data_IF_525242053884
#
_entry.id   IF_525242053884
#
_cell.length_a   1.000
_cell.length_b   1.000
_cell.length_c   1.000
_cell.angle_alpha   90.00
_cell.angle_beta   90.00
_cell.angle_gamma   90.00
#
_symmetry.space_group_name_H-M   'P 1'
#
loop_
_entity.id
_entity.type
_entity.pdbx_description
1 polymer ?
#
# COMPACT_ATOMS: atom_id res chain seq x y z
N UNK A 1 14.14 -24.41 -34.31
CA UNK A 1 13.26 -23.19 -34.37
C UNK A 1 14.19 -22.55 -35.53
N UNK A 2 13.13 -22.75 -36.81
CA UNK A 2 13.91 -22.29 -37.49
C UNK A 2 14.36 -20.28 -37.79
N UNK A 3 15.89 -20.32 -38.18
CA UNK A 3 16.51 -19.05 -37.93
C UNK A 3 15.71 -17.92 -38.47
N UNK A 4 14.67 -17.64 -39.48
CA UNK A 4 13.81 -16.52 -39.94
C UNK A 4 12.81 -16.70 -38.95
N UNK A 5 11.94 -17.73 -38.17
CA UNK A 5 11.36 -17.28 -37.12
C UNK A 5 12.15 -16.26 -35.78
N UNK A 6 13.72 -16.97 -35.60
CA UNK A 6 14.04 -16.42 -34.76
C UNK A 6 14.43 -14.51 -35.05
N UNK A 7 14.46 -14.31 -36.19
CA UNK A 7 14.98 -13.15 -36.53
C UNK A 7 13.91 -12.09 -36.63
N UNK A 8 12.48 -12.66 -37.01
CA UNK A 8 11.46 -11.76 -36.80
C UNK A 8 10.98 -11.68 -35.43
N UNK A 9 11.27 -12.64 -34.43
CA UNK A 9 11.20 -12.62 -33.12
C UNK A 9 11.60 -11.20 -32.47
N UNK A 10 12.92 -11.17 -32.99
CA UNK A 10 13.71 -10.30 -32.30
C UNK A 10 13.39 -8.71 -32.90
N UNK A 11 13.21 -8.65 -34.12
CA UNK A 11 13.10 -7.48 -35.09
C UNK A 11 11.57 -6.80 -33.91
N UNK A 12 10.72 -8.13 -33.64
CA UNK A 12 9.10 -7.90 -32.87
C UNK A 12 9.30 -7.01 -31.98
N UNK A 13 10.25 -8.08 -30.89
CA UNK A 13 10.56 -7.25 -29.70
C UNK A 13 11.32 -5.99 -29.38
N UNK A 14 12.35 -5.44 -30.60
CA UNK A 14 12.60 -4.17 -30.76
C UNK A 14 11.67 -3.57 -31.06
N UNK A 15 10.98 -3.45 -31.98
CA UNK A 15 9.31 -2.90 -32.21
C UNK A 15 8.71 -2.18 -31.18
N UNK A 16 8.50 -3.75 -30.24
CA UNK A 16 7.31 -3.22 -28.73
C UNK A 16 8.31 -2.29 -27.43
N UNK A 17 9.83 -2.61 -27.64
CA UNK A 17 10.41 -1.38 -26.78
C UNK A 17 10.25 -0.16 -27.30
N UNK A 18 10.62 0.08 -28.65
CA UNK A 18 10.18 1.21 -29.17
C UNK A 18 9.14 1.92 -29.71
N UNK A 19 8.22 1.42 -29.43
CA UNK A 19 6.60 1.63 -29.03
C UNK A 19 6.36 2.13 -27.89
N UNK A 20 7.15 1.56 -27.18
CA UNK A 20 6.81 2.00 -25.62
C UNK A 20 5.54 0.97 -24.54
N UNK A 21 5.37 -0.22 -25.78
CA UNK A 21 4.12 -0.79 -25.53
C UNK A 21 4.15 -1.32 -23.94
N UNK A 22 5.31 -1.41 -23.48
CA UNK A 22 5.41 -2.20 -21.90
C UNK A 22 5.09 -0.79 -20.86
N UNK A 23 5.12 0.22 -21.29
CA UNK A 23 4.95 1.73 -20.54
C UNK A 23 3.52 1.87 -20.62
N UNK A 24 2.85 1.17 -21.06
CA UNK A 24 1.35 1.69 -21.55
C UNK A 24 0.08 1.40 -20.07
N UNK A 25 0.89 0.53 -19.27
CA UNK A 25 0.32 -0.40 -17.82
C UNK A 25 1.64 0.22 -16.76
N UNK A 26 1.46 1.37 -15.82
CA UNK A 26 1.92 1.19 -14.76
C UNK A 26 2.12 0.28 -13.44
N UNK A 27 2.51 -0.71 -13.96
CA UNK A 27 2.86 -2.24 -13.07
C UNK A 27 3.41 -1.66 -11.53
N UNK A 28 4.03 -0.88 -10.96
CA UNK A 28 4.35 0.20 -9.72
C UNK A 28 3.03 0.43 -9.49
N UNK A 29 1.99 1.12 -9.89
CA UNK A 29 0.68 1.47 -9.28
C UNK A 29 -0.02 0.17 -9.23
N UNK A 30 -0.32 -0.72 -10.19
CA UNK A 30 -1.01 -1.85 -10.06
C UNK A 30 -0.34 -2.97 -8.87
N UNK A 31 0.46 -2.86 -9.21
CA UNK A 31 1.40 -4.29 -7.57
C UNK A 31 1.10 -3.82 -6.38
N UNK A 32 1.24 -2.14 -5.99
CA UNK A 32 1.06 -1.14 -5.67
C UNK A 32 -0.32 -1.37 -4.51
N UNK A 33 -1.75 -1.29 -5.70
CA UNK A 33 -3.02 -1.11 -5.16
C UNK A 33 -3.81 -2.81 -4.89
N UNK A 34 -2.70 -3.64 -5.49
CA UNK A 34 -2.64 -5.29 -5.22
C UNK A 34 -2.41 -5.60 -3.80
N UNK A 35 -0.95 -5.06 -3.54
CA UNK A 35 -0.67 -4.94 -1.66
C UNK A 35 -1.09 -4.47 -1.02
N UNK A 36 -1.96 -3.48 -1.10
CA UNK A 36 -2.25 -2.96 0.11
C UNK A 36 -4.04 -3.33 0.04
N UNK A 37 -4.38 -4.02 -1.01
CA UNK A 37 -6.24 -4.43 -0.70
C UNK A 37 -5.84 -5.99 -0.12
N UNK A 38 -5.10 -6.65 -0.72
CA UNK A 38 -4.70 -7.97 0.09
C UNK A 38 -4.13 -7.71 1.65
N UNK A 39 -3.38 -6.67 1.79
CA UNK A 39 -3.28 -6.95 3.59
C UNK A 39 -4.28 -6.01 3.92
N UNK A 40 -4.93 -4.98 3.41
CA UNK A 40 -5.90 -5.11 4.35
C UNK A 40 -7.24 -5.80 4.32
N UNK A 41 -7.40 -6.52 3.46
CA UNK A 41 -8.37 -8.02 3.70
C UNK A 41 -7.61 -8.92 4.63
N UNK A 42 -6.45 -8.98 4.90
CA UNK A 42 -5.95 -9.63 6.17
C UNK A 42 -6.29 -9.57 7.26
N UNK A 43 -6.54 -8.32 6.98
CA UNK A 43 -7.22 -7.42 8.40
C UNK A 43 -9.07 -7.48 8.46
N UNK A 44 -9.30 -8.22 7.77
CA UNK A 44 -10.46 -7.76 7.41
C UNK A 44 -11.26 -6.81 6.45
N UNK A 45 -10.37 -6.05 6.25
CA UNK A 45 -11.03 -5.62 5.05
C UNK A 45 -12.38 -5.80 3.76
N UNK A 46 -13.13 -5.79 3.26
CA UNK A 46 -13.70 -6.16 1.82
C UNK A 46 -13.56 -5.49 0.77
N UNK A 47 -12.62 -4.45 0.74
CA UNK A 47 -12.61 -3.98 -0.54
C UNK A 47 -11.73 -4.57 -1.31
N UNK A 48 -12.28 -4.37 -2.97
CA UNK A 48 -11.88 -5.18 -3.83
C UNK A 48 -10.89 -4.20 -4.41
N UNK A 49 -9.87 -4.75 -5.28
CA UNK A 49 -8.83 -3.88 -6.52
C UNK A 49 -9.49 -2.70 -6.89
N UNK A 50 -10.49 -3.52 -7.61
CA UNK A 50 -10.78 -2.09 -8.09
C UNK A 50 -11.99 -0.97 -7.93
N UNK A 51 -12.76 -1.42 -6.42
CA UNK A 51 -13.09 -0.09 -5.65
C UNK A 51 -11.52 0.51 -4.73
N UNK A 52 -10.30 -0.23 -4.84
CA UNK A 52 -9.33 0.45 -4.31
C UNK A 52 -8.69 1.57 -5.28
N UNK A 53 -8.82 0.76 -6.36
CA UNK A 53 -8.22 1.75 -8.02
C UNK A 53 -9.45 2.92 -7.73
N UNK A 54 -10.52 2.70 -7.62
CA UNK A 54 -11.46 4.12 -7.94
C UNK A 54 -11.52 5.21 -6.95
N UNK A 55 -11.13 4.38 -5.55
CA UNK A 55 -10.89 5.35 -4.23
C UNK A 55 -9.63 5.68 -4.15
N UNK A 56 -8.69 5.39 -5.08
CA UNK A 56 -7.03 6.28 -4.36
C UNK A 56 -6.62 7.12 -5.74
N UNK A 57 -7.43 6.86 -7.14
CA UNK A 57 -7.04 7.68 -8.88
C UNK A 57 -8.36 8.31 -8.28
N UNK A 58 -9.63 8.46 -8.07
CA UNK A 58 -10.68 9.37 -8.48
C UNK A 58 -11.27 10.09 -7.19
N UNK A 59 -10.92 9.78 -5.89
CA UNK A 59 -11.96 9.84 -4.66
C UNK A 59 -13.15 9.46 -4.59
N UNK A 60 -13.43 8.31 -5.37
CA UNK A 60 -14.08 7.41 -5.05
C UNK A 60 -14.51 6.36 -4.43
N UNK A 61 -16.04 6.86 -3.40
CA UNK A 61 -15.69 5.84 -2.18
C UNK A 61 -17.17 4.76 -2.87
N UNK A 62 -16.95 3.35 -2.20
CA UNK A 62 -18.12 2.70 -2.47
C UNK A 62 -19.17 2.58 -0.87
N UNK A 63 -20.14 2.92 -1.76
CA UNK A 63 -21.33 2.94 -0.69
C UNK A 63 -21.80 1.34 -0.16
N UNK A 64 -20.92 0.22 -0.60
CA UNK A 64 -21.23 -0.92 0.23
C UNK A 64 -19.91 -1.17 0.91
N UNK A 65 -19.04 -0.16 1.53
CA UNK A 65 -18.23 -0.73 2.06
C UNK A 65 -17.77 0.73 3.99
N UNK A 66 -17.83 0.22 4.91
CA UNK A 66 -17.79 0.99 6.01
C UNK A 66 -16.55 2.15 5.50
N UNK A 67 -17.14 3.16 6.22
CA UNK A 67 -16.09 4.59 5.81
C UNK A 67 -14.77 3.83 6.75
N UNK A 68 -14.04 3.10 7.76
CA UNK A 68 -13.03 2.17 8.99
C UNK A 68 -12.46 1.73 7.75
N UNK A 69 -13.12 0.83 6.63
CA UNK A 69 -12.35 -0.29 5.38
C UNK A 69 -11.70 0.78 4.73
N UNK A 70 -12.60 1.58 4.09
CA UNK A 70 -12.37 2.72 3.22
C UNK A 70 -10.58 3.49 3.66
N UNK A 71 -11.09 3.86 5.09
CA UNK A 71 -9.83 5.04 5.81
C UNK A 71 -8.49 4.04 6.36
N UNK A 72 -8.87 2.57 6.04
CA UNK A 72 -7.96 1.71 6.00
C UNK A 72 -7.14 1.48 5.32
N UNK A 73 -7.44 1.36 3.91
CA UNK A 73 -7.18 1.41 2.64
C UNK A 73 -6.53 2.60 2.26
N UNK A 74 -7.14 4.23 2.68
CA UNK A 74 -6.11 4.99 2.46
C UNK A 74 -4.33 5.46 3.52
N UNK A 75 -4.45 4.89 4.46
CA UNK A 75 -3.62 4.77 6.05
C UNK A 75 -2.66 3.69 5.22
N UNK A 76 -2.95 2.84 4.70
CA UNK A 76 -1.70 2.09 3.87
C UNK A 76 -1.35 2.44 2.98
N UNK A 77 -2.09 3.50 1.81
CA UNK A 77 -1.27 3.82 1.07
C UNK A 77 -0.63 5.12 1.09
N UNK A 78 -0.74 5.35 2.32
CA UNK A 78 0.05 6.78 2.77
C UNK A 78 1.26 6.44 3.56
N UNK A 79 1.62 5.29 3.92
CA UNK A 79 2.18 4.09 4.72
C UNK A 79 3.28 4.07 3.35
N UNK A 80 2.63 3.80 2.65
CA UNK A 80 3.27 2.80 1.39
C UNK A 80 4.13 4.35 0.49
N UNK A 81 3.46 4.82 0.51
CA UNK A 81 3.77 6.37 -0.14
C UNK A 81 5.17 7.21 0.11
N UNK A 82 4.93 6.77 1.64
CA UNK A 82 6.02 7.37 2.30
C UNK A 82 7.18 6.76 2.46
N UNK A 83 7.00 5.15 2.85
CA UNK A 83 7.91 4.35 2.93
C UNK A 83 8.49 4.38 1.28
N UNK A 84 8.35 4.27 0.27
CA UNK A 84 9.11 4.08 -1.42
C UNK A 84 9.62 5.24 -1.17
N UNK A 85 9.35 6.62 -0.83
CA UNK A 85 10.56 7.79 -0.94
C UNK A 85 11.31 7.43 0.14
N UNK A 86 11.16 7.09 1.41
CA UNK A 86 12.27 6.81 2.74
C UNK A 86 13.18 6.28 2.37
N UNK A 87 13.12 4.65 1.54
CA UNK A 87 13.93 3.31 1.38
C UNK A 87 14.70 4.18 0.50
N UNK A 88 15.01 5.25 -0.13
CA UNK A 88 15.99 5.80 -1.25
C UNK A 88 16.89 6.53 -0.06
N UNK A 89 16.99 6.88 1.15
CA UNK A 89 17.90 7.84 1.63
C UNK A 89 18.56 6.85 2.34
N UNK A 90 17.98 5.18 2.39
CA UNK A 90 19.08 4.36 2.68
C UNK A 90 19.46 4.72 4.71
N UNK A 91 18.58 5.48 5.25
CA UNK A 91 18.66 5.69 6.44
C UNK A 91 18.82 4.26 7.13
N UNK A 92 19.16 4.43 8.24
CA UNK A 92 18.94 2.91 9.13
C UNK A 92 16.99 3.24 10.04
N UNK A 93 16.88 1.80 9.91
CA UNK A 93 15.46 1.43 10.84
C UNK A 93 15.81 1.76 12.02
N UNK A 94 15.14 2.76 12.76
CA UNK A 94 15.40 3.28 14.52
C UNK A 94 13.53 2.44 14.86
N UNK A 95 13.63 3.31 16.05
CA UNK A 95 12.47 3.05 16.86
C UNK A 95 11.24 4.19 16.23
N UNK A 96 12.43 5.27 16.21
CA UNK A 96 10.91 6.87 16.10
C UNK A 96 10.66 6.34 14.51
N UNK A 97 11.53 5.77 13.79
CA UNK A 97 11.24 5.83 12.65
C UNK A 97 9.65 4.56 12.20
N UNK A 98 9.96 3.78 13.22
CA UNK A 98 8.87 2.79 13.31
C UNK A 98 7.28 3.29 13.84
N UNK A 99 7.82 4.10 14.88
CA UNK A 99 6.47 4.95 15.31
C UNK A 99 5.66 5.51 14.79
N UNK A 100 6.77 6.50 13.09
CA UNK A 100 6.22 7.41 12.62
C UNK A 100 5.69 6.63 11.44
N UNK A 101 6.04 5.14 11.40
CA UNK A 101 5.69 4.12 9.90
C UNK A 101 4.12 4.24 10.24
N UNK A 102 4.08 3.45 11.67
CA UNK A 102 3.06 3.15 12.32
C UNK A 102 1.93 4.45 12.38
N UNK A 103 2.13 5.62 12.74
CA UNK A 103 1.34 6.78 12.79
C UNK A 103 0.89 6.97 11.19
N UNK A 104 1.26 6.59 10.17
CA UNK A 104 0.98 6.73 8.91
C UNK A 104 0.00 5.49 8.08
N UNK A 105 0.50 3.97 8.93
CA UNK A 105 -0.45 2.96 8.70
C UNK A 105 -2.01 3.04 9.06
N UNK A 106 -2.10 3.84 10.59
CA UNK A 106 -3.56 4.14 11.43
C UNK A 106 -3.76 5.59 11.49
N UNK A 107 -3.37 6.28 10.68
CA UNK A 107 -3.71 7.37 11.03
C UNK A 107 -4.91 7.97 11.18
N UNK A 108 -5.91 7.33 10.61
CA UNK A 108 -7.44 7.53 10.93
C UNK A 108 -8.27 6.95 11.69
N UNK A 109 -7.56 5.35 11.30
CA UNK A 109 -8.27 4.33 11.83
C UNK A 109 -7.63 3.73 13.35
N UNK A 110 -6.49 4.39 13.55
CA UNK A 110 -5.96 4.00 15.11
C UNK A 110 -6.94 4.80 16.59
N UNK A 111 -6.98 4.54 17.19
CA UNK A 111 -7.70 4.71 18.65
C UNK A 111 -6.52 5.38 19.58
N UNK A 112 -7.42 5.83 20.71
CA UNK A 112 -6.55 6.24 21.88
C UNK A 112 -7.20 5.24 23.09
N UNK A 113 -6.11 4.68 23.87
CA UNK A 113 -6.13 4.15 24.80
C UNK A 113 -5.71 4.31 26.28
N UNK A 114 -6.50 4.20 27.38
CA UNK A 114 -6.62 4.41 28.62
C UNK A 114 -6.19 3.40 29.16
N UNK A 115 -5.48 2.82 29.86
CA UNK A 115 -4.66 1.73 30.51
C UNK A 115 -4.13 1.86 32.14
N UNK A 116 -4.37 0.96 32.84
CA UNK A 116 -3.75 0.59 34.13
C UNK A 116 -1.76 1.36 33.61
N UNK A 117 -1.33 0.79 32.90
CA UNK A 117 0.05 0.51 32.40
C UNK A 117 0.25 2.24 31.65
N UNK A 118 -0.76 3.19 31.64
CA UNK A 118 -0.82 4.16 30.94
C UNK A 118 -1.24 4.45 29.80
N UNK A 119 -1.43 5.53 29.08
CA UNK A 119 -2.17 6.05 27.68
C UNK A 119 -1.30 6.10 26.43
N UNK A 120 -2.05 5.65 25.71
CA UNK A 120 -1.11 5.75 24.42
C UNK A 120 -1.92 5.76 23.16
N UNK A 121 -1.69 6.50 21.79
CA UNK A 121 -2.53 6.18 20.99
C UNK A 121 -1.86 5.47 19.72
N UNK A 122 -2.73 5.03 18.92
CA UNK A 122 -2.73 3.99 17.94
C UNK A 122 -2.29 4.54 16.45
N UNK A 123 -3.21 5.64 16.60
CA UNK A 123 -3.08 6.52 15.44
C UNK A 123 -1.73 7.61 15.39
N UNK A 124 -1.01 7.76 16.50
CA UNK A 124 0.14 8.21 16.64
C UNK A 124 1.63 7.72 16.55
N UNK A 125 1.20 6.17 16.58
CA UNK A 125 1.81 5.46 16.06
C UNK A 125 2.73 4.68 17.60
N UNK A 126 1.97 4.87 19.02
CA UNK A 126 2.90 4.96 20.48
C UNK A 126 3.18 3.33 20.30
N UNK A 127 4.14 3.26 21.23
CA UNK A 127 4.07 2.27 21.47
C UNK A 127 3.53 1.66 22.82
N UNK A 128 2.65 0.52 22.56
CA UNK A 128 1.67 0.07 23.67
C UNK A 128 1.74 -0.27 24.92
N UNK A 129 1.32 0.14 25.83
CA UNK A 129 1.67 0.30 27.26
C UNK A 129 0.57 -1.00 28.05
N UNK A 130 0.46 -1.89 27.63
CA UNK A 130 -0.59 -2.90 27.62
C UNK A 130 -0.37 -4.18 27.73
N UNK A 131 -0.59 -5.17 27.63
CA UNK A 131 -0.64 -6.28 27.28
C UNK A 131 -1.81 -6.86 26.35
N UNK A 132 -1.45 -7.76 25.36
CA UNK A 132 -2.53 -8.31 24.69
C UNK A 132 -2.67 -9.76 24.43
N UNK A 133 -3.57 -10.82 24.61
CA UNK A 133 -3.66 -12.20 24.52
C UNK A 133 -4.32 -11.98 23.19
N UNK A 134 -3.98 -13.07 22.26
CA UNK A 134 -4.60 -13.45 20.76
C UNK A 134 -5.52 -14.64 21.26
#
# INVERSE_FOLDING_TARGET
MKQENKERLLRLLQQHKELGISEQIDFDKFYLYSIITHSTAIEGSTVTEVEAQLLFDEGITSSKRTMLEQQMNLDLKVAYDYGRKWIRQHEPITVDWLVLLASKVMARTGSEYHSIGGDFSAARGELRKLNVTA
#
